data_IF_913340019211
#
_entry.id   IF_913340019211
#
_cell.length_a   1.000
_cell.length_b   1.000
_cell.length_c   1.000
_cell.angle_alpha   90.00
_cell.angle_beta   90.00
_cell.angle_gamma   90.00
#
_symmetry.space_group_name_H-M   'P 1'
#
loop_
_entity.id
_entity.type
_entity.pdbx_description
1 polymer ?
#
# COMPACT_ATOMS: atom_id res chain seq x y z
N UNK A 1 15.66 -0.22 28.98
CA UNK A 1 14.83 -1.31 28.86
C UNK A 1 14.42 -2.18 27.66
N UNK A 2 14.40 -2.96 26.96
CA UNK A 2 14.06 -3.52 25.95
C UNK A 2 12.13 -3.76 26.29
N UNK A 3 11.20 -3.26 26.33
CA UNK A 3 9.91 -3.90 26.15
C UNK A 3 10.03 -4.39 25.11
N UNK A 4 9.89 -5.92 25.53
CA UNK A 4 9.85 -7.20 25.04
C UNK A 4 7.95 -7.32 24.60
N UNK A 5 7.47 -6.70 23.43
CA UNK A 5 6.33 -6.85 23.18
C UNK A 5 5.83 -8.39 23.03
N UNK A 6 5.01 -9.17 23.59
CA UNK A 6 4.36 -10.33 22.90
C UNK A 6 2.79 -10.00 22.81
N UNK A 7 2.52 -9.54 21.22
CA UNK A 7 1.56 -9.69 20.53
C UNK A 7 0.76 -11.16 20.50
N UNK A 8 -0.53 -11.51 21.29
CA UNK A 8 -1.14 -12.36 21.02
C UNK A 8 -2.06 -12.30 19.31
N UNK A 9 -1.74 -13.36 18.58
CA UNK A 9 -2.31 -13.27 17.03
C UNK A 9 -3.68 -14.42 17.52
N UNK A 10 -4.50 -13.11 17.37
CA UNK A 10 -6.05 -14.02 17.50
C UNK A 10 -6.13 -14.11 15.69
N UNK A 11 -6.42 -15.54 15.50
CA UNK A 11 -6.99 -15.96 14.09
C UNK A 11 -8.18 -15.41 13.76
N UNK A 12 -8.30 -14.76 12.64
CA UNK A 12 -9.72 -13.82 11.97
C UNK A 12 -9.96 -14.97 10.74
N UNK A 13 -10.95 -15.21 10.88
CA UNK A 13 -11.73 -16.08 9.51
C UNK A 13 -12.08 -14.92 8.20
N UNK A 14 -12.20 -13.44 8.77
CA UNK A 14 -12.48 -12.77 7.93
C UNK A 14 -11.40 -12.11 7.04
N UNK A 15 -12.10 -11.97 5.50
CA UNK A 15 -10.66 -11.65 4.39
C UNK A 15 -10.44 -10.32 4.24
N UNK A 16 -9.33 -10.28 3.77
CA UNK A 16 -8.76 -8.96 3.20
C UNK A 16 -8.63 -8.79 1.41
N UNK A 17 -9.29 -7.70 0.54
CA UNK A 17 -8.81 -7.76 -0.23
C UNK A 17 -7.83 -6.55 -1.24
N UNK A 18 -6.67 -6.60 -1.43
CA UNK A 18 -5.33 -5.93 -1.70
C UNK A 18 -5.34 -5.00 -3.29
N UNK A 19 -6.16 -4.46 -3.60
CA UNK A 19 -6.71 -3.72 -4.68
C UNK A 19 -5.94 -2.48 -4.82
N UNK A 20 -5.06 -2.57 -6.13
CA UNK A 20 -4.00 -1.51 -6.43
C UNK A 20 -2.94 -2.15 -7.47
N UNK A 21 -1.69 -1.49 -7.06
CA UNK A 21 -0.61 -1.30 -8.10
C UNK A 21 -0.26 -2.84 -8.42
N UNK A 22 0.56 -3.31 -8.75
CA UNK A 22 1.32 -4.97 -9.07
C UNK A 22 2.86 -5.12 -9.56
N UNK A 23 3.70 -4.85 -9.54
CA UNK A 23 5.17 -4.39 -10.22
C UNK A 23 5.86 -5.53 -9.99
N UNK A 24 7.14 -5.88 -11.03
CA UNK A 24 8.17 -6.64 -10.58
C UNK A 24 9.25 -5.63 -10.19
N UNK A 25 9.93 -5.59 -9.53
CA UNK A 25 10.93 -5.14 -9.07
C UNK A 25 12.21 -5.89 -9.43
N UNK A 26 13.16 -4.80 -10.05
CA UNK A 26 14.80 -5.68 -10.29
C UNK A 26 15.46 -4.81 -9.07
N UNK A 27 16.34 -5.17 -8.47
CA UNK A 27 17.30 -4.78 -7.63
C UNK A 27 19.07 -4.72 -8.16
N UNK A 28 19.43 -3.64 -8.54
CA UNK A 28 20.56 -3.97 -9.05
C UNK A 28 21.78 -2.70 -8.30
N UNK A 29 22.43 -3.62 -7.65
CA UNK A 29 23.62 -3.37 -6.51
C UNK A 29 25.35 -2.92 -7.30
N UNK A 30 25.56 -2.21 -6.53
CA UNK A 30 26.88 -1.67 -6.87
C UNK A 30 27.56 -0.49 -7.78
N UNK A 31 25.60 0.25 -8.71
CA UNK A 31 25.93 0.72 -9.59
C UNK A 31 26.42 2.35 -9.16
N UNK A 32 27.44 2.96 -8.85
CA UNK A 32 27.56 4.16 -8.45
C UNK A 32 28.04 5.15 -9.73
N UNK A 33 27.98 4.82 -10.73
CA UNK A 33 27.95 5.86 -11.66
C UNK A 33 27.06 5.28 -12.59
N UNK A 34 26.38 6.09 -13.42
CA UNK A 34 25.56 5.58 -14.44
C UNK A 34 26.20 5.65 -15.88
N UNK A 35 26.59 5.25 -16.49
CA UNK A 35 27.52 4.79 -18.14
C UNK A 35 26.79 6.19 -18.82
N UNK A 36 27.80 6.76 -19.54
CA UNK A 36 27.46 8.14 -20.58
C UNK A 36 26.80 7.35 -21.37
N UNK A 37 25.64 7.80 -22.64
CA UNK A 37 25.43 7.40 -23.18
C UNK A 37 26.28 6.60 -24.28
N UNK A 38 25.76 5.31 -24.97
CA UNK A 38 26.68 4.61 -25.80
C UNK A 38 27.98 3.93 -25.40
N UNK A 39 27.79 3.75 -24.02
CA UNK A 39 29.07 3.09 -23.26
C UNK A 39 28.45 1.93 -22.35
N UNK A 40 29.35 1.08 -21.78
CA UNK A 40 28.67 0.42 -20.98
C UNK A 40 29.55 0.49 -19.47
N UNK A 41 28.41 0.20 -18.92
CA UNK A 41 28.93 -0.24 -17.33
C UNK A 41 28.64 -1.55 -16.72
N UNK A 42 29.17 -2.09 -15.61
CA UNK A 42 28.98 -3.10 -14.67
C UNK A 42 28.39 -2.68 -13.70
N UNK A 43 27.52 -4.08 -13.24
CA UNK A 43 27.27 -3.77 -11.66
C UNK A 43 27.39 -5.60 -11.28
N UNK A 44 27.34 -5.70 -9.79
CA UNK A 44 27.99 -7.28 -8.99
C UNK A 44 26.51 -7.74 -9.19
N UNK A 45 25.54 -7.09 -8.63
CA UNK A 45 23.85 -8.56 -8.01
C UNK A 45 22.92 -7.51 -8.41
N UNK A 46 22.46 -8.97 -9.12
CA UNK A 46 21.11 -8.42 -9.25
C UNK A 46 19.83 -9.03 -8.83
N UNK A 47 18.74 -8.52 -8.07
CA UNK A 47 17.66 -9.57 -7.56
C UNK A 47 16.51 -9.30 -7.95
N UNK A 48 15.57 -10.09 -7.96
CA UNK A 48 14.01 -9.68 -8.47
C UNK A 48 12.86 -9.95 -8.04
N UNK A 49 12.05 -9.04 -7.39
CA UNK A 49 10.89 -9.12 -6.19
C UNK A 49 9.42 -8.99 -6.74
N UNK A 50 8.88 -9.60 -6.29
CA UNK A 50 7.39 -9.71 -6.46
C UNK A 50 6.91 -8.15 -5.18
N UNK A 51 6.49 -6.68 -6.38
CA UNK A 51 6.15 -5.65 -5.49
C UNK A 51 5.08 -4.77 -5.93
N UNK A 52 4.82 -3.57 -5.65
CA UNK A 52 3.82 -3.10 -5.47
C UNK A 52 3.18 -2.72 -4.37
N UNK A 53 2.36 -1.93 -4.40
CA UNK A 53 1.65 -1.44 -2.52
C UNK A 53 0.27 -2.47 -2.36
N UNK A 54 -0.24 -3.94 -3.56
CA UNK A 54 -1.37 -4.53 -3.83
C UNK A 54 -0.75 -5.74 -3.14
N UNK A 55 0.46 -5.87 -3.92
CA UNK A 55 1.70 -7.56 -3.24
C UNK A 55 2.08 -7.39 -2.36
N UNK A 56 2.58 -6.41 -1.77
CA UNK A 56 3.51 -6.03 -0.37
C UNK A 56 2.53 -6.36 0.81
N UNK A 57 1.43 -5.55 0.62
CA UNK A 57 0.52 -5.43 1.35
C UNK A 57 -0.13 -6.93 1.70
N UNK A 58 -0.49 -7.52 0.60
CA UNK A 58 -1.12 -9.04 0.96
C UNK A 58 -0.09 -9.86 0.99
N UNK A 59 1.37 -9.98 1.17
CA UNK A 59 2.25 -10.74 1.32
C UNK A 59 2.43 -10.47 2.99
N UNK A 60 2.39 -9.28 3.30
CA UNK A 60 2.60 -9.19 4.97
C UNK A 60 1.42 -9.68 5.71
N UNK A 61 -0.31 -9.21 5.10
CA UNK A 61 -1.13 -10.10 5.66
C UNK A 61 -1.27 -11.78 5.78
N UNK A 62 -0.89 -12.30 5.17
CA UNK A 62 -0.60 -13.63 4.41
C UNK A 62 0.37 -14.25 5.47
N UNK A 63 1.28 -13.21 5.60
CA UNK A 63 2.45 -13.59 7.01
C UNK A 63 1.92 -13.88 8.39
N UNK A 64 0.79 -12.67 8.75
CA UNK A 64 0.17 -12.33 9.87
C UNK A 64 -0.87 -13.25 10.38
N UNK A 65 -1.35 -14.38 8.93
CA UNK A 65 -2.49 -15.47 9.40
C UNK A 65 -3.49 -14.63 8.30
N UNK A 66 -3.66 -13.69 7.51
CA UNK A 66 -4.87 -13.10 7.26
C UNK A 66 -5.14 -14.04 6.05
N UNK A 67 -6.25 -14.67 5.88
CA UNK A 67 -6.30 -14.71 4.50
C UNK A 67 -7.01 -13.85 3.68
N UNK A 68 -6.38 -13.80 1.95
CA UNK A 68 -6.44 -12.01 1.54
C UNK A 68 -6.40 -12.36 -0.10
N UNK A 69 -6.38 -11.79 -1.10
CA UNK A 69 -6.36 -11.85 -2.71
C UNK A 69 -6.14 -10.35 -3.01
N UNK A 70 -5.51 -10.64 -4.21
CA UNK A 70 -4.70 -9.07 -4.88
C UNK A 70 -5.79 -9.09 -6.40
N UNK A 71 -6.05 -7.43 -6.38
CA UNK A 71 -7.04 -7.58 -7.16
C UNK A 71 -6.25 -6.10 -8.20
N UNK A 72 -5.19 -6.66 -9.37
CA UNK A 72 -4.44 -5.87 -9.78
C UNK A 72 -4.36 -5.97 -11.73
N UNK A 73 -3.72 -5.24 -12.16
CA UNK A 73 -3.38 -5.36 -13.64
C UNK A 73 -2.13 -5.46 -13.77
N UNK A 74 -1.78 -7.06 -14.86
CA UNK A 74 -0.47 -7.51 -15.13
C UNK A 74 -0.34 -7.42 -16.65
N UNK A 75 0.70 -7.66 -17.55
CA UNK A 75 0.96 -8.17 -18.97
C UNK A 75 0.80 -9.30 -19.11
N UNK A 76 0.76 -9.98 -20.13
CA UNK A 76 0.59 -11.52 -20.59
C UNK A 76 2.30 -11.38 -20.81
N UNK A 77 3.12 -11.28 -20.18
CA UNK A 77 4.50 -11.34 -20.24
C UNK A 77 5.07 -11.96 -18.46
N UNK A 78 6.48 -12.54 -18.95
CA UNK A 78 6.84 -12.90 -18.00
C UNK A 78 7.24 -12.52 -16.27
N UNK A 79 7.01 -11.20 -16.39
CA UNK A 79 7.07 -10.27 -15.28
C UNK A 79 5.63 -10.59 -14.42
N UNK A 80 4.42 -10.46 -15.49
CA UNK A 80 3.46 -10.89 -14.60
C UNK A 80 2.93 -12.33 -14.47
N UNK A 81 3.31 -13.60 -15.00
CA UNK A 81 3.82 -15.01 -14.32
C UNK A 81 4.31 -14.84 -13.48
N UNK A 82 5.22 -14.38 -12.91
CA UNK A 82 6.01 -14.30 -11.82
C UNK A 82 5.64 -13.40 -10.38
N UNK A 83 4.80 -12.66 -11.17
CA UNK A 83 4.00 -12.18 -9.71
C UNK A 83 2.85 -13.20 -9.07
N UNK A 84 2.39 -13.85 -10.17
CA UNK A 84 0.97 -14.79 -10.37
C UNK A 84 1.93 -15.71 -9.30
N UNK A 85 2.90 -16.48 -9.35
CA UNK A 85 3.97 -17.31 -8.94
C UNK A 85 3.91 -16.93 -7.59
N UNK A 86 4.08 -15.85 -7.38
CA UNK A 86 4.61 -15.53 -6.07
C UNK A 86 3.90 -15.35 -5.01
N UNK A 87 2.51 -15.07 -5.61
CA UNK A 87 1.25 -14.87 -5.02
C UNK A 87 0.62 -16.71 -4.75
N UNK A 88 0.98 -17.48 -5.77
CA UNK A 88 0.24 -18.92 -5.10
C UNK A 88 1.33 -19.23 -4.38
N UNK A 89 2.26 -19.33 -4.97
CA UNK A 89 3.14 -20.10 -3.49
C UNK A 89 2.89 -19.36 -2.21
N UNK A 90 2.75 -18.74 -1.87
CA UNK A 90 2.16 -18.12 -0.51
C UNK A 90 0.61 -18.44 -0.51
N UNK A 91 -0.15 -18.81 -1.06
CA UNK A 91 -1.47 -19.08 -1.39
C UNK A 91 -2.70 -18.28 -1.42
N UNK A 92 -1.72 -16.74 -1.73
CA UNK A 92 -2.42 -15.54 -1.93
C UNK A 92 -3.63 -15.46 -2.93
N UNK A 93 -5.44 -15.09 -2.94
CA UNK A 93 -5.76 -15.42 -3.78
C UNK A 93 -5.40 -14.43 -5.34
N UNK A 94 -5.46 -15.20 -6.38
CA UNK A 94 -4.86 -14.42 -7.33
C UNK A 94 -6.30 -14.40 -8.60
N UNK A 95 -7.66 -14.31 -8.23
CA UNK A 95 -8.44 -15.15 -9.17
C UNK A 95 -9.48 -13.20 -9.55
N UNK A 96 -8.66 -12.16 -9.01
CA UNK A 96 -8.65 -11.29 -9.01
C UNK A 96 -7.46 -10.35 -9.74
N UNK A 97 -6.66 -10.98 -10.48
CA UNK A 97 -5.75 -10.44 -11.23
C UNK A 97 -5.90 -10.59 -12.75
N UNK A 98 -5.88 -9.05 -13.29
CA UNK A 98 -6.29 -9.12 -14.65
C UNK A 98 -5.27 -9.05 -15.59
N UNK A 99 -5.04 -10.02 -16.59
CA UNK A 99 -3.76 -9.97 -17.75
C UNK A 99 -4.44 -8.96 -18.67
N UNK A 100 -3.75 -7.99 -19.63
CA UNK A 100 -4.03 -6.32 -20.22
C UNK A 100 -2.74 -6.88 -21.14
N UNK A 101 -3.14 -6.15 -22.29
CA UNK A 101 -2.42 -6.04 -23.21
C UNK A 101 -1.01 -5.37 -23.17
N UNK A 102 -1.32 -4.32 -22.30
CA UNK A 102 0.25 -3.30 -21.67
C UNK A 102 1.34 -4.53 -21.27
N UNK A 103 2.42 -4.49 -20.77
CA UNK A 103 3.48 -4.83 -20.68
C UNK A 103 3.30 -4.84 -18.99
N UNK A 104 3.24 -5.85 -18.00
CA UNK A 104 3.34 -5.67 -16.73
C UNK A 104 4.50 -4.28 -15.76
N UNK A 105 4.04 -3.68 -14.90
CA UNK A 105 4.59 -2.50 -14.38
C UNK A 105 5.83 -3.58 -13.72
N UNK A 106 7.39 -2.64 -14.00
CA UNK A 106 8.69 -3.05 -13.50
C UNK A 106 8.72 -1.57 -13.16
N UNK A 107 9.94 -1.58 -11.65
CA UNK A 107 10.62 -0.85 -11.28
C UNK A 107 12.61 -1.37 -11.36
N UNK A 108 13.13 -0.50 -12.04
CA UNK A 108 14.49 -1.00 -11.57
C UNK A 108 15.05 0.06 -10.99
N UNK A 109 15.67 -0.80 -9.76
CA UNK A 109 16.12 0.03 -8.85
C UNK A 109 17.52 0.17 -8.67
N UNK A 110 18.53 1.16 -9.32
CA UNK A 110 19.54 1.05 -9.18
C UNK A 110 20.38 1.50 -7.45
N UNK A 111 21.10 0.62 -7.25
CA UNK A 111 21.81 0.71 -5.53
C UNK A 111 23.19 0.78 -5.67
N UNK A 112 23.41 2.39 -5.43
CA UNK A 112 24.91 2.49 -4.90
C UNK A 112 25.68 1.40 -3.35
N UNK A 113 27.18 1.25 -4.04
CA UNK A 113 28.51 0.46 -2.83
C UNK A 113 27.39 1.35 -1.35
N UNK A 114 26.87 2.69 -1.56
CA UNK A 114 27.13 3.00 -0.11
C UNK A 114 25.33 3.21 0.36
N UNK A 115 24.67 2.56 -0.31
CA UNK A 115 23.51 2.48 -0.07
C UNK A 115 22.16 3.38 -0.59
N UNK A 116 22.46 4.54 -1.46
CA UNK A 116 21.63 5.40 -2.04
C UNK A 116 20.92 4.76 -3.40
N UNK A 117 20.00 5.18 -3.33
CA UNK A 117 18.87 4.32 -4.61
C UNK A 117 17.82 5.50 -5.38
N UNK A 118 18.23 4.93 -7.06
CA UNK A 118 17.34 5.75 -7.72
C UNK A 118 16.47 4.46 -8.48
N UNK A 119 15.16 5.19 -8.71
CA UNK A 119 14.37 4.16 -9.46
C UNK A 119 14.06 4.80 -10.86
N UNK A 120 13.44 4.12 -11.65
CA UNK A 120 13.06 3.93 -12.67
C UNK A 120 11.96 2.71 -13.38
N UNK A 121 10.68 3.86 -12.90
CA UNK A 121 9.53 3.00 -12.94
C UNK A 121 8.66 2.84 -14.65
N UNK A 122 8.55 1.88 -14.66
CA UNK A 122 7.03 2.06 -15.71
C UNK A 122 5.92 1.25 -15.22
N UNK A 123 5.04 1.92 -15.42
CA UNK A 123 3.33 1.47 -14.98
C UNK A 123 3.03 0.76 -15.74
N UNK A 124 2.84 0.35 -16.96
CA UNK A 124 2.65 -0.43 -18.00
C UNK A 124 0.99 -0.85 -17.55
N UNK A 125 0.68 -1.87 -17.09
CA UNK A 125 -0.67 -2.45 -16.81
C UNK A 125 -1.43 -1.74 -15.89
N UNK A 126 -0.70 -1.31 -14.91
CA UNK A 126 -1.07 -0.52 -13.79
C UNK A 126 -2.26 1.02 -14.41
N UNK A 127 -1.59 1.41 -15.50
CA UNK A 127 -2.08 2.94 -15.75
C UNK A 127 -3.72 2.21 -16.71
N UNK A 128 -3.97 1.24 -17.08
CA UNK A 128 -4.92 1.05 -18.04
C UNK A 128 -5.73 -0.08 -16.99
N UNK A 129 -5.41 -0.44 -15.63
CA UNK A 129 -6.58 -1.05 -15.02
C UNK A 129 -7.79 -0.39 -14.58
N UNK A 130 -8.71 -0.63 -14.98
CA UNK A 130 -10.08 -0.15 -14.91
C UNK A 130 -11.23 -1.09 -13.66
N UNK A 131 -12.43 -0.23 -13.32
CA UNK A 131 -13.54 -0.83 -12.70
C UNK A 131 -13.69 -1.80 -13.62
N UNK A 132 -14.14 -1.66 -15.44
CA UNK A 132 -14.91 -3.14 -16.12
C UNK A 132 -14.07 -4.41 -15.79
N UNK A 133 -12.73 -4.15 -15.46
CA UNK A 133 -11.80 -5.38 -15.11
C UNK A 133 -12.14 -6.11 -13.63
N UNK A 134 -12.94 -5.64 -12.96
CA UNK A 134 -13.38 -5.95 -11.64
C UNK A 134 -14.68 -7.34 -11.63
N UNK A 135 -14.14 -8.17 -11.60
CA UNK A 135 -15.57 -9.35 -10.69
C UNK A 135 -16.15 -8.82 -9.49
N UNK A 136 -16.90 -8.39 -9.44
CA UNK A 136 -17.45 -7.73 -8.11
C UNK A 136 -18.30 -9.51 -6.97
N UNK A 137 -18.88 -10.16 -7.88
CA UNK A 137 -19.06 -11.35 -7.22
C UNK A 137 -18.06 -11.92 -6.50
N UNK A 138 -16.81 -11.88 -6.76
CA UNK A 138 -15.23 -11.82 -6.68
C UNK A 138 -14.90 -11.42 -5.49
N UNK A 139 -15.50 -9.81 -5.23
CA UNK A 139 -14.87 -8.94 -4.11
C UNK A 139 -16.14 -9.00 -3.10
N UNK A 140 -16.90 -9.43 -3.33
CA UNK A 140 -17.98 -9.31 -2.55
C UNK A 140 -17.84 -9.73 -0.90
N UNK A 141 -17.02 -11.44 -1.42
CA UNK A 141 -16.72 -12.39 -0.35
C UNK A 141 -15.76 -11.91 0.56
N UNK A 142 -14.75 -10.43 0.11
CA UNK A 142 -14.22 -10.12 1.23
C UNK A 142 -14.46 -8.99 2.71
N UNK A 143 -14.13 -9.31 3.57
CA UNK A 143 -14.56 -8.14 4.54
C UNK A 143 -13.76 -6.52 4.64
N UNK A 144 -12.90 -6.50 3.74
CA UNK A 144 -11.96 -5.80 3.97
C UNK A 144 -11.81 -5.32 2.96
N UNK A 145 -11.25 -4.14 1.61
CA UNK A 145 -11.40 -3.63 0.88
C UNK A 145 -9.65 -2.74 1.12
N UNK A 146 -8.78 -2.91 0.52
CA UNK A 146 -7.70 -1.84 1.06
C UNK A 146 -7.54 -1.65 -0.41
N UNK A 147 -7.62 -0.22 -0.86
CA UNK A 147 -7.18 0.43 -2.03
C UNK A 147 -5.72 0.78 -2.19
N UNK A 148 -4.35 0.35 -2.42
CA UNK A 148 -3.21 0.26 -2.63
C UNK A 148 -2.77 0.82 -3.38
N UNK A 149 -1.58 2.02 -3.80
CA UNK A 149 -1.49 2.93 -4.53
C UNK A 149 -2.11 3.62 -5.25
N UNK A 150 -3.09 4.58 -4.70
CA UNK A 150 -3.61 5.37 -5.09
C UNK A 150 -2.81 6.76 -5.81
N UNK A 151 -2.66 7.13 -6.79
CA UNK A 151 -2.19 8.37 -7.58
C UNK A 151 -1.34 7.36 -8.82
N UNK A 152 -1.52 6.10 -8.30
CA UNK A 152 -0.36 5.31 -9.72
C UNK A 152 -1.32 4.57 -10.55
N UNK A 153 -2.48 4.49 -10.25
CA UNK A 153 -3.48 3.69 -11.45
C UNK A 153 -4.05 4.67 -12.20
N UNK A 154 -3.86 5.18 -13.37
CA UNK A 154 -4.22 6.27 -14.05
C UNK A 154 -5.54 6.27 -15.04
N UNK A 155 -5.86 5.49 -15.29
CA UNK A 155 -7.82 5.20 -15.51
C UNK A 155 -8.28 5.03 -14.39
N UNK A 156 -7.59 3.91 -13.39
CA UNK A 156 -8.63 4.01 -12.27
C UNK A 156 -8.89 4.82 -11.05
N UNK A 157 -7.92 5.52 -10.72
CA UNK A 157 -7.97 6.85 -9.94
C UNK A 157 -8.80 8.04 -10.35
N UNK A 158 -9.62 8.65 -9.20
CA UNK A 158 -10.46 9.85 -9.26
C UNK A 158 -12.04 8.90 -9.60
N UNK A 159 -12.18 9.45 -10.41
CA UNK A 159 -13.80 8.74 -11.16
C UNK A 159 -14.51 7.64 -11.01
N UNK A 160 -13.59 6.71 -11.44
CA UNK A 160 -13.90 4.93 -11.47
C UNK A 160 -13.87 4.51 -10.05
N UNK A 161 -12.53 4.96 -9.07
CA UNK A 161 -12.87 4.72 -8.02
C UNK A 161 -13.57 5.15 -7.15
N UNK A 162 -14.31 6.02 -7.38
CA UNK A 162 -16.06 7.08 -6.54
C UNK A 162 -16.55 5.50 -7.02
N UNK A 163 -16.97 5.31 -8.63
CA UNK A 163 -17.95 4.05 -8.86
C UNK A 163 -17.86 2.99 -8.58
N UNK A 164 -16.59 2.49 -7.95
CA UNK A 164 -16.45 1.66 -7.04
C UNK A 164 -16.73 1.38 -5.50
N UNK A 165 -16.67 2.45 -4.74
CA UNK A 165 -16.34 2.36 -3.53
C UNK A 165 -17.93 2.86 -3.33
N UNK A 166 -18.77 3.94 -4.20
CA UNK A 166 -19.89 3.91 -4.16
C UNK A 166 -21.00 2.71 -4.27
N UNK A 167 -20.46 1.70 -5.20
CA UNK A 167 -21.22 -0.02 -5.87
C UNK A 167 -20.28 -0.93 -4.49
N UNK A 168 -19.63 -0.92 -3.85
CA UNK A 168 -19.56 -1.86 -3.09
C UNK A 168 -20.30 -1.02 -1.52
N UNK A 169 -19.85 0.25 -1.11
CA UNK A 169 -21.21 0.87 0.21
C UNK A 169 -22.44 0.69 -0.23
N UNK A 170 -23.04 0.30 -1.42
CA UNK A 170 -24.88 0.28 -2.01
C UNK A 170 -25.36 -1.00 -0.95
N UNK A 171 -26.53 -0.64 -0.72
CA UNK A 171 -26.92 -1.33 0.21
C UNK A 171 -26.76 -1.94 1.57
N UNK A 172 -26.27 -0.81 2.02
CA UNK A 172 -25.22 -0.67 3.41
C UNK A 172 -24.44 -1.52 4.15
N UNK A 173 -23.38 -2.01 2.86
CA UNK A 173 -22.99 -3.19 2.59
C UNK A 173 -21.61 -2.79 4.28
N UNK A 174 -21.24 -4.16 4.52
CA UNK A 174 -20.65 -3.88 6.14
C UNK A 174 -18.87 -4.48 5.64
N UNK A 175 -18.91 -4.16 4.31
CA UNK A 175 -17.48 -4.38 3.76
C UNK A 175 -17.11 -2.74 4.32
N UNK A 176 -15.35 -2.81 4.94
CA UNK A 176 -14.68 -2.41 5.23
C UNK A 176 -13.96 -1.39 3.80
N UNK A 177 -13.62 -0.63 3.17
CA UNK A 177 -12.98 0.46 2.82
C UNK A 177 -11.79 0.89 3.02
N UNK A 178 -10.23 0.52 2.79
CA UNK A 178 -9.18 1.14 3.42
C UNK A 178 -8.30 1.49 2.52
N UNK A 179 -7.65 2.75 2.37
CA UNK A 179 -7.13 3.55 1.21
C UNK A 179 -5.75 3.96 2.16
N UNK A 180 -4.74 3.49 1.26
CA UNK A 180 -3.09 4.08 0.73
C UNK A 180 -2.97 4.93 -0.39
N UNK A 181 -1.63 5.63 -0.21
CA UNK A 181 -1.56 6.51 -1.16
C UNK A 181 0.04 6.28 -1.84
N UNK A 182 0.37 6.76 -3.13
CA UNK A 182 1.83 6.59 -2.78
C UNK A 182 1.96 8.35 -3.63
N UNK A 183 3.27 8.79 -3.45
CA UNK A 183 3.56 10.16 -3.22
C UNK A 183 4.12 10.16 -5.17
N UNK A 184 3.20 11.38 -5.74
CA UNK A 184 3.06 11.56 -6.85
C UNK A 184 2.94 13.03 -7.27
N UNK A 185 3.99 13.72 -7.57
CA UNK A 185 3.61 15.21 -7.95
C UNK A 185 3.04 15.38 -9.56
N UNK A 186 3.12 14.59 -10.46
CA UNK A 186 1.81 14.57 -11.41
C UNK A 186 0.78 15.11 -11.64
N UNK A 187 0.05 14.23 -10.47
CA UNK A 187 -1.45 14.56 -10.66
C UNK A 187 -1.97 15.39 -9.41
N UNK A 188 -3.41 16.06 -9.15
CA UNK A 188 -3.78 16.22 -8.18
C UNK A 188 -4.45 15.68 -7.16
N UNK A 189 -3.74 15.16 -6.51
CA UNK A 189 -3.83 14.35 -5.06
C UNK A 189 -5.25 14.27 -4.56
N UNK A 190 -5.87 15.74 -3.94
CA UNK A 190 -6.68 16.38 -3.15
C UNK A 190 -7.73 15.95 -4.20
N UNK A 191 -7.71 16.44 -5.74
CA UNK A 191 -8.82 16.80 -6.70
C UNK A 191 -9.41 14.85 -6.96
N UNK A 192 -8.53 13.90 -7.22
CA UNK A 192 -8.98 12.57 -7.01
C UNK A 192 -9.16 11.58 -5.92
N UNK A 193 -9.57 12.37 -4.60
CA UNK A 193 -9.37 11.83 -3.62
C UNK A 193 -10.52 12.36 -3.11
N UNK A 194 -10.61 13.75 -2.72
CA UNK A 194 -11.60 14.56 -1.76
C UNK A 194 -13.41 13.64 -1.83
N UNK A 195 -13.73 13.32 -3.11
CA UNK A 195 -15.19 12.82 -2.91
C UNK A 195 -15.29 11.03 -2.71
N UNK A 196 -13.95 10.52 -1.88
CA UNK A 196 -13.77 9.46 -2.12
C UNK A 196 -14.58 9.35 0.03
N UNK A 197 -13.97 10.76 0.00
CA UNK A 197 -13.73 10.20 1.85
C UNK A 197 -15.31 9.55 2.54
N UNK A 198 -16.32 9.89 2.04
CA UNK A 198 -17.12 9.72 2.74
C UNK A 198 -17.98 7.94 2.78
N UNK A 199 -17.13 7.30 2.13
CA UNK A 199 -16.80 5.98 1.72
C UNK A 199 -15.62 4.68 2.16
N UNK A 200 -14.72 5.99 2.40
CA UNK A 200 -13.49 5.67 3.21
C UNK A 200 -13.67 5.30 4.68
N UNK A 201 -13.13 4.18 5.09
CA UNK A 201 -13.52 3.70 7.01
C UNK A 201 -11.77 3.65 7.64
N UNK A 202 -10.96 3.82 6.65
CA UNK A 202 -9.38 3.79 6.90
C UNK A 202 -8.25 4.52 5.86
N UNK A 203 -8.16 5.41 6.40
CA UNK A 203 -6.83 6.23 5.42
C UNK A 203 -5.64 6.84 6.48
N UNK A 204 -4.72 6.43 5.98
CA UNK A 204 -3.14 6.59 6.68
C UNK A 204 -2.03 7.22 5.58
N UNK A 205 -2.23 8.32 4.92
CA UNK A 205 -1.13 8.83 4.10
C UNK A 205 0.10 8.83 4.77
N UNK A 206 1.72 8.84 4.52
CA UNK A 206 2.66 9.64 5.52
C UNK A 206 2.84 11.02 5.32
N UNK A 207 3.14 11.65 6.18
CA UNK A 207 3.49 12.83 5.87
C UNK A 207 4.01 13.98 4.71
N UNK A 208 4.83 13.18 4.07
CA UNK A 208 4.88 13.53 2.25
C UNK A 208 3.75 13.59 1.71
N UNK A 209 3.13 12.24 1.56
CA UNK A 209 1.70 12.13 0.55
C UNK A 209 0.81 13.05 1.52
N UNK A 210 0.60 13.25 2.30
CA UNK A 210 -0.60 14.22 3.05
C UNK A 210 -0.06 15.49 3.03
N UNK A 211 1.11 16.24 2.74
CA UNK A 211 1.53 17.72 2.84
C UNK A 211 1.45 17.47 0.95
N UNK A 212 1.50 16.45 0.14
CA UNK A 212 1.04 16.79 -1.74
C UNK A 212 -0.55 16.91 -1.56
N UNK A 213 -0.95 16.13 -0.80
CA UNK A 213 -2.38 16.54 -0.62
C UNK A 213 -2.89 17.49 -0.11
N UNK A 214 -2.59 18.14 0.64
CA UNK A 214 -3.40 19.50 1.51
C UNK A 214 -2.42 20.72 1.06
N UNK A 215 -1.46 20.58 1.00
CA UNK A 215 -0.34 21.92 0.36
C UNK A 215 -0.13 22.24 2.00
N UNK A 216 -0.27 21.84 3.24
CA UNK A 216 0.05 21.81 4.39
C UNK A 216 1.52 21.59 5.01
N UNK A 217 2.50 22.27 5.18
CA UNK A 217 3.29 21.93 5.65
C UNK A 217 3.80 21.55 7.58
N UNK A 218 2.34 22.04 8.27
CA UNK A 218 2.27 21.71 9.53
C UNK A 218 1.54 20.71 9.84
N UNK A 219 2.12 19.91 10.60
CA UNK A 219 1.60 18.57 11.24
C UNK A 219 -0.01 18.84 11.70
N UNK A 220 -0.09 20.12 12.77
CA UNK A 220 -1.66 20.65 13.36
C UNK A 220 -2.58 20.60 12.11
N UNK A 221 -2.36 21.37 10.82
CA UNK A 221 -3.04 21.38 10.22
C UNK A 221 -3.51 20.32 9.31
N UNK A 222 -2.82 19.36 8.95
CA UNK A 222 -3.29 17.81 8.64
C UNK A 222 -3.47 17.47 9.38
N UNK A 223 -3.55 17.47 10.67
CA UNK A 223 -4.43 16.80 11.45
C UNK A 223 -5.95 17.16 11.62
N UNK A 224 -5.56 18.60 11.35
CA UNK A 224 -7.30 19.35 11.52
C UNK A 224 -7.83 18.65 10.34
N UNK A 225 -7.05 19.05 8.85
CA UNK A 225 -7.79 18.39 7.32
C UNK A 225 -8.18 16.91 7.82
N UNK A 226 -7.84 16.08 8.66
CA UNK A 226 -7.95 14.79 8.32
C UNK A 226 -9.51 14.51 8.73
N UNK A 227 -9.26 15.03 10.63
CA UNK A 227 -10.51 15.63 11.30
C UNK A 227 -11.70 15.82 10.63
N UNK A 228 -11.54 17.05 9.38
CA UNK A 228 -12.90 17.54 8.56
C UNK A 228 -13.25 16.68 7.75
N UNK A 229 -12.19 15.19 7.89
CA UNK A 229 -12.87 13.91 6.33
C UNK A 229 -13.65 13.39 7.22
N UNK A 230 -14.20 13.72 8.29
CA UNK A 230 -14.99 13.09 9.23
C UNK A 230 -14.57 10.97 8.60
N UNK A 231 -13.62 11.03 8.12
CA UNK A 231 -13.13 9.13 7.87
C UNK A 231 -13.31 8.55 9.69
N UNK A 232 -13.84 7.30 10.03
CA UNK A 232 -14.01 7.00 11.47
C UNK A 232 -12.76 6.26 11.65
N UNK A 233 -11.32 5.92 11.20
CA UNK A 233 -9.68 6.04 11.67
C UNK A 233 -8.99 6.35 10.56
N UNK A 234 -8.44 7.81 10.48
CA UNK A 234 -7.09 8.30 9.82
C UNK A 234 -6.24 8.85 10.58
N UNK A 235 -4.94 8.95 10.21
CA UNK A 235 -3.63 8.99 10.50
C UNK A 235 -2.72 9.58 9.67
N UNK A 236 -1.75 9.88 10.41
CA UNK A 236 -0.61 10.19 9.48
C UNK A 236 1.11 9.11 9.55
N UNK A 237 1.47 8.88 9.20
CA UNK A 237 2.70 7.91 8.95
C UNK A 237 3.58 8.86 9.09
N UNK A 238 4.78 8.89 9.80
CA UNK A 238 5.84 9.77 10.05
C UNK A 238 6.86 9.00 9.79
N UNK A 239 7.29 7.99 9.69
CA UNK A 239 8.76 7.11 9.41
C UNK A 239 9.48 7.00 11.15
N UNK A 240 10.33 7.72 11.13
CA UNK A 240 11.17 7.58 12.16
C UNK A 240 10.62 8.42 13.62
N UNK A 241 9.92 9.30 12.75
CA UNK A 241 8.72 9.86 14.11
C UNK A 241 7.81 9.50 14.21
N UNK A 242 7.44 7.70 13.84
CA UNK A 242 6.34 7.25 14.29
C UNK A 242 5.30 7.53 13.93
N UNK A 243 4.05 7.72 14.40
CA UNK A 243 2.93 7.79 13.88
C UNK A 243 1.26 8.51 14.75
N UNK A 244 0.70 9.15 13.97
CA UNK A 244 -0.62 9.24 14.32
C UNK A 244 -1.83 8.93 14.03
N UNK A 245 -2.69 8.81 14.92
CA UNK A 245 -3.79 8.23 14.98
C UNK A 245 -4.83 8.68 15.49
N UNK A 246 -5.91 9.40 14.33
CA UNK A 246 -7.30 10.39 14.84
C UNK A 246 -8.46 9.08 14.69
N UNK A 247 -8.92 9.02 15.82
CA UNK A 247 -10.53 8.30 15.83
C UNK A 247 -11.30 8.48 17.08
N UNK A 248 -12.79 9.09 16.44
CA UNK A 248 -13.64 9.75 17.39
C UNK A 248 -13.16 11.14 17.65
N UNK A 249 -12.45 12.32 16.35
CA UNK A 249 -12.19 13.36 16.61
C UNK A 249 -10.68 13.09 17.53
N UNK A 250 -10.35 12.62 18.23
CA UNK A 250 -9.14 12.55 19.00
C UNK A 250 -7.91 12.17 18.08
N UNK A 251 -6.83 13.06 18.49
CA UNK A 251 -5.80 12.41 17.96
C UNK A 251 -4.72 12.17 19.01
N UNK A 252 -4.22 10.46 18.92
CA UNK A 252 -3.04 10.45 19.68
C UNK A 252 -1.97 9.40 19.00
N UNK A 253 -0.44 10.00 19.53
CA UNK A 253 0.53 9.61 19.14
C UNK A 253 1.37 8.26 19.52
N UNK A 254 1.82 7.41 18.53
CA UNK A 254 2.72 6.39 19.10
C UNK A 254 4.01 6.84 18.37
N UNK A 255 4.47 5.99 19.46
CA UNK A 255 6.41 5.88 19.48
C UNK A 255 6.33 5.50 18.30
N UNK A 256 7.80 5.68 17.33
CA UNK A 256 8.40 4.79 16.56
C UNK A 256 9.05 3.65 17.49
N UNK A 257 9.24 2.42 16.89
CA UNK A 257 10.24 1.19 17.60
C UNK A 257 11.81 1.46 16.89
N UNK A 258 12.39 1.65 17.80
CA UNK A 258 13.83 2.00 17.60
C UNK A 258 14.86 0.46 16.88
N UNK A 259 14.92 0.97 15.13
CA UNK A 259 15.34 -0.32 14.81
C UNK A 259 16.42 0.15 14.02
N UNK A 260 17.51 -0.50 13.36
CA UNK A 260 18.84 -0.31 12.35
C UNK A 260 18.05 -0.63 11.30
N UNK A 261 17.95 0.53 10.74
CA UNK A 261 17.21 0.65 9.34
C UNK A 261 18.38 0.23 8.15
N UNK A 262 17.44 -0.74 7.65
CA UNK A 262 18.74 -1.77 6.52
C UNK A 262 17.77 -1.13 4.90
N UNK A 263 16.37 -1.23 4.68
CA UNK A 263 15.72 -1.30 3.92
C UNK A 263 14.21 -0.32 3.90
N UNK A 264 13.92 0.93 3.77
CA UNK A 264 12.72 1.26 3.88
C UNK A 264 11.67 0.82 3.36
N UNK A 265 11.74 0.32 2.17
CA UNK A 265 10.95 -0.16 1.07
C UNK A 265 9.50 -1.00 1.66
N UNK A 266 8.47 -0.52 1.81
CA UNK A 266 6.95 -1.32 1.46
C UNK A 266 6.89 -1.21 3.13
N UNK A 267 7.43 -0.63 3.70
CA UNK A 267 7.39 -0.63 5.64
C UNK A 267 6.05 0.27 5.22
N UNK A 268 5.37 1.67 4.65
CA UNK A 268 4.11 1.87 4.72
C UNK A 268 3.15 0.11 4.03
N UNK A 269 3.57 -0.18 3.50
CA UNK A 269 2.44 -1.36 3.07
C UNK A 269 2.71 -2.27 4.39
N UNK A 270 3.22 -2.68 5.30
CA UNK A 270 3.52 -3.11 6.41
C UNK A 270 2.92 -2.68 7.67
N UNK A 271 3.02 -1.17 7.54
CA UNK A 271 2.09 -0.94 8.75
C UNK A 271 0.09 -0.93 8.14
N UNK A 272 0.33 -0.52 6.82
CA UNK A 272 -1.08 -1.02 6.97
C UNK A 272 -1.61 -2.43 6.92
N UNK A 273 -0.61 -3.37 6.57
CA UNK A 273 -0.99 -4.79 6.77
C UNK A 273 -1.30 -5.23 8.62
N UNK A 274 -0.23 -4.69 9.04
CA UNK A 274 -0.57 -4.59 10.19
C UNK A 274 -2.12 -3.89 11.13
N UNK A 275 -2.54 -2.80 10.38
CA UNK A 275 -3.37 -1.64 11.30
C UNK A 275 -4.55 -2.86 10.44
N UNK A 276 -4.61 -3.41 9.34
CA UNK A 276 -5.80 -4.13 8.80
C UNK A 276 -5.69 -5.32 9.64
N UNK A 277 -4.80 -6.16 9.91
CA UNK A 277 -5.10 -7.52 10.70
C UNK A 277 -5.63 -7.29 11.90
N UNK A 278 -5.21 -6.29 12.64
CA UNK A 278 -5.70 -5.55 14.01
C UNK A 278 -7.08 -5.25 13.94
N UNK A 279 -7.83 -4.36 13.18
CA UNK A 279 -9.12 -4.33 12.61
C UNK A 279 -9.67 -5.13 12.18
N UNK A 280 -9.19 -6.26 11.65
CA UNK A 280 -9.93 -7.77 11.08
C UNK A 280 -10.37 -8.01 12.21
N UNK A 281 -9.00 -8.75 13.36
CA UNK A 281 -8.99 -9.82 14.66
C UNK A 281 -9.72 -8.65 15.62
N UNK A 282 -10.39 -7.17 15.25
CA UNK A 282 -11.29 -6.53 16.38
C UNK A 282 -10.38 -6.38 17.69
N UNK A 283 -9.17 -5.82 17.49
CA UNK A 283 -8.19 -5.20 18.57
C UNK A 283 -8.76 -3.79 18.84
N UNK A 284 -8.05 -3.00 20.33
CA UNK A 284 -8.27 -2.15 20.75
C UNK A 284 -7.11 -0.84 19.86
N UNK A 285 -7.87 0.21 19.73
CA UNK A 285 -7.31 0.87 18.92
C UNK A 285 -5.31 0.98 19.22
N UNK A 286 -5.20 1.08 20.61
CA UNK A 286 -4.00 1.12 21.55
C UNK A 286 -3.23 -0.40 20.86
N UNK A 287 -3.74 -1.30 20.85
CA UNK A 287 -3.25 -2.41 20.15
C UNK A 287 -3.00 -2.18 18.48
N UNK A 288 -3.65 -1.42 17.96
CA UNK A 288 -3.38 -1.39 16.43
C UNK A 288 -2.64 -0.62 15.85
N UNK A 289 -1.91 0.69 17.09
CA UNK A 289 -1.62 1.62 17.11
C UNK A 289 -0.20 1.13 17.02
N UNK A 290 0.21 0.13 18.03
CA UNK A 290 1.30 -0.25 18.76
C UNK A 290 1.99 -1.15 17.59
N UNK A 291 0.83 -2.56 17.17
CA UNK A 291 1.01 -3.40 16.35
C UNK A 291 1.34 -2.87 14.91
N UNK A 292 0.55 -1.62 14.10
CA UNK A 292 1.37 -1.30 12.68
C UNK A 292 2.37 -0.81 12.89
N UNK A 293 2.62 -0.38 14.05
CA UNK A 293 3.89 0.58 14.05
C UNK A 293 5.14 -0.35 14.03
N UNK A 294 4.74 -1.46 14.64
CA UNK A 294 6.18 -2.86 14.85
C UNK A 294 6.36 -3.71 13.48
N UNK A 295 4.57 -3.86 12.71
CA UNK A 295 5.41 -4.66 11.46
C UNK A 295 5.54 -3.87 10.43
N UNK A 296 5.26 -1.94 10.35
CA UNK A 296 6.40 -1.28 9.37
C UNK A 296 7.84 -1.14 9.92
N UNK A 297 8.24 -1.56 11.32
CA UNK A 297 9.29 -1.61 11.97
C UNK A 297 10.60 -2.68 11.71
N UNK A 298 9.37 -3.91 11.38
CA UNK A 298 10.09 -5.54 11.09
C UNK A 298 10.19 -5.58 9.56
N UNK A 299 9.82 -4.37 8.70
CA UNK A 299 9.84 -5.06 7.19
C UNK A 299 11.45 -5.10 6.72
#
# INVERSE_FOLDING_TARGET
>A
MKKNFKFDLKKSNKKALCLGIAVTDTYAKSIDKIPKWDTLGTFDEVKYGAGGCAVNTAINLNSLGINCGVSAAIGKDLNGEFIIDQLKKRKIDTANIVKTKNNTAITFAMISSNGKRRYLTNWGANDVFSIKDLIFSNIQKYSLIHLCGTFAMKTFDGKETLEFVKKIKKNKSKILISMDTIYNTKVNCLKLIKDLFPYIDIFFPSIEELTLITGYNSIKKNIDFLKSTKIPLTGIKMGKEGSIFIHNNNASYCSPFKVKVEDTSGAGDAFMAGLIFATLSEYSLNYSMIFSSACAANN
#
